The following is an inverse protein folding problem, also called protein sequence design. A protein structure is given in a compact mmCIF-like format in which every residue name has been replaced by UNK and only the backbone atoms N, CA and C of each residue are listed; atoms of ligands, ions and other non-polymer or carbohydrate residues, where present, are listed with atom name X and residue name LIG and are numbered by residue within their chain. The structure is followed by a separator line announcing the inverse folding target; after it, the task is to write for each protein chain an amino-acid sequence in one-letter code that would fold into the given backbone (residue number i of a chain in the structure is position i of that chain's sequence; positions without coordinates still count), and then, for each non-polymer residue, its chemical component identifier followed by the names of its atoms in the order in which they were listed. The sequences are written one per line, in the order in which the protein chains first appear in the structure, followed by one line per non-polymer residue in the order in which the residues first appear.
data_IF_747551869857
#
_entry.id   IF_747551869857
#
_cell.length_a   1.000
_cell.length_b   1.000
_cell.length_c   1.000
_cell.angle_alpha   90.00
_cell.angle_beta   90.00
_cell.angle_gamma   90.00
#
_symmetry.space_group_name_H-M   'P 1'
#
loop_
_entity.id
_entity.type
_entity.pdbx_description
1 polymer ?
#
# COMPACT_ATOMS: atom_id res chain seq x y z
N UNK A 1 56.88 -29.81 12.17
CA UNK A 1 55.53 -29.47 11.86
C UNK A 1 55.19 -28.48 11.37
N UNK A 2 54.26 -28.64 9.95
CA UNK A 2 53.58 -27.38 9.20
C UNK A 2 52.37 -27.17 9.82
N UNK A 3 52.60 -25.95 10.06
CA UNK A 3 50.67 -25.70 10.86
C UNK A 3 50.51 -24.99 9.64
N UNK A 4 48.89 -26.13 9.27
CA UNK A 4 48.23 -25.08 8.02
C UNK A 4 47.30 -24.31 9.11
N UNK A 5 47.25 -23.32 8.38
CA UNK A 5 45.73 -21.82 8.99
C UNK A 5 45.17 -22.28 8.00
N UNK A 6 44.22 -23.08 8.36
CA UNK A 6 42.37 -23.05 7.60
C UNK A 6 42.26 -21.71 7.69
N UNK A 7 42.40 -20.64 6.77
CA UNK A 7 41.50 -19.35 6.97
C UNK A 7 39.87 -20.14 6.46
N UNK A 8 38.75 -19.38 7.40
CA UNK A 8 37.27 -19.79 7.22
C UNK A 8 37.31 -18.41 6.35
N UNK A 9 36.95 -18.47 5.27
CA UNK A 9 36.44 -17.29 4.62
C UNK A 9 34.73 -17.56 5.15
N UNK A 10 34.38 -16.50 5.58
CA UNK A 10 32.78 -16.51 6.37
C UNK A 10 32.44 -15.29 4.90
N UNK A 11 31.91 -16.11 3.73
CA UNK A 11 31.08 -15.51 3.01
C UNK A 11 30.02 -14.10 3.67
N UNK A 12 30.36 -12.98 4.03
CA UNK A 12 29.02 -12.41 4.18
C UNK A 12 28.38 -12.69 3.12
N UNK A 13 27.12 -13.55 3.33
CA UNK A 13 25.99 -12.95 2.49
C UNK A 13 25.30 -11.67 2.77
N UNK A 14 25.64 -10.49 1.99
CA UNK A 14 25.26 -9.41 2.03
C UNK A 14 23.32 -9.38 1.92
N UNK A 15 22.53 -9.11 2.58
CA UNK A 15 21.87 -9.19 2.58
C UNK A 15 21.05 -8.06 1.48
N UNK A 16 21.94 -8.01 -0.37
CA UNK A 16 21.06 -7.69 -1.37
C UNK A 16 19.90 -7.61 -1.61
N UNK A 17 18.97 -6.58 -2.13
CA UNK A 17 17.69 -7.20 -2.84
C UNK A 17 18.34 -8.07 -4.22
N UNK A 18 17.35 -8.74 -4.93
CA UNK A 18 17.81 -9.75 -6.15
C UNK A 18 17.34 -8.71 -6.74
N UNK A 19 18.97 -8.10 -8.04
CA UNK A 19 18.89 -6.98 -8.79
C UNK A 19 17.61 -7.70 -9.84
N UNK A 20 16.96 -6.72 -10.19
CA UNK A 20 16.41 -6.84 -12.10
C UNK A 20 17.12 -8.60 -12.36
N UNK A 21 18.12 -8.80 -12.79
CA UNK A 21 18.77 -9.29 -13.73
C UNK A 21 18.96 -10.70 -12.90
N UNK A 22 18.70 -11.46 -11.45
CA UNK A 22 18.52 -11.97 -10.73
C UNK A 22 17.12 -12.50 -11.04
N UNK A 23 16.02 -11.84 -10.94
CA UNK A 23 14.63 -11.60 -10.63
C UNK A 23 13.98 -12.62 -12.32
N UNK A 24 15.00 -11.86 -13.26
CA UNK A 24 15.02 -12.44 -14.86
C UNK A 24 14.76 -13.79 -14.61
N UNK A 25 16.53 -13.86 -14.40
CA UNK A 25 17.03 -15.26 -14.50
C UNK A 25 16.43 -16.00 -13.80
N UNK A 26 16.04 -16.10 -11.93
CA UNK A 26 14.92 -16.87 -11.41
C UNK A 26 13.88 -17.20 -11.81
N UNK A 27 13.00 -16.30 -12.77
CA UNK A 27 12.04 -16.62 -13.12
C UNK A 27 10.55 -16.48 -12.46
N UNK A 28 11.26 -15.29 -11.12
CA UNK A 28 10.52 -15.59 -9.92
C UNK A 28 10.70 -14.33 -9.53
N UNK A 29 9.42 -13.06 -9.14
CA UNK A 29 9.57 -12.06 -7.94
C UNK A 29 8.50 -12.12 -6.67
N UNK A 30 9.19 -12.17 -5.85
CA UNK A 30 8.30 -11.89 -4.20
C UNK A 30 7.83 -10.40 -4.22
N UNK A 31 6.49 -10.34 -3.59
CA UNK A 31 5.83 -9.13 -3.97
C UNK A 31 4.77 -8.81 -3.01
N UNK A 32 5.30 -7.95 -1.95
CA UNK A 32 4.63 -7.56 -0.58
C UNK A 32 3.46 -7.23 -0.86
N UNK A 33 2.17 -7.67 -0.76
CA UNK A 33 0.60 -6.88 -0.63
C UNK A 33 0.11 -6.68 0.94
N UNK A 34 -0.96 -6.36 0.91
CA UNK A 34 -1.52 -6.39 1.77
C UNK A 34 -2.73 -7.27 2.35
N UNK A 35 -3.56 -7.37 0.71
CA UNK A 35 -4.90 -8.60 0.84
C UNK A 35 -5.69 -8.71 1.81
N UNK A 36 -6.04 -7.24 2.42
CA UNK A 36 -7.57 -6.78 3.07
C UNK A 36 -8.08 -5.81 3.14
N UNK A 37 -7.53 -4.78 1.63
CA UNK A 37 -7.46 -3.39 1.76
C UNK A 37 -8.61 -3.53 0.39
N UNK A 38 -9.95 -3.99 0.82
CA UNK A 38 -11.09 -3.85 -0.82
C UNK A 38 -11.29 -2.27 -1.62
N UNK A 39 -11.43 -2.00 -2.37
CA UNK A 39 -10.79 -2.50 -3.42
C UNK A 39 -9.49 -2.87 -4.07
N UNK A 40 -8.22 -2.26 -3.17
CA UNK A 40 -7.27 -2.08 -3.66
C UNK A 40 -6.17 -3.98 -4.07
N UNK A 41 -6.20 -4.39 -2.98
CA UNK A 41 -5.91 -6.00 -2.57
C UNK A 41 -7.01 -6.68 -2.03
N UNK A 42 -7.50 -7.38 -2.55
CA UNK A 42 -8.05 -8.79 -1.09
C UNK A 42 -7.74 -9.90 -1.45
N UNK A 43 -7.90 -10.72 -0.77
CA UNK A 43 -7.46 -11.97 -0.73
C UNK A 43 -8.72 -13.18 -0.47
N UNK A 44 -9.27 -13.79 -1.21
CA UNK A 44 -10.46 -14.94 -0.85
C UNK A 44 -9.86 -16.33 -2.00
N UNK A 45 -10.20 -17.12 -0.65
CA UNK A 45 -9.92 -18.53 -1.12
C UNK A 45 -8.46 -18.28 -2.04
N UNK A 46 -7.63 -17.75 -1.31
CA UNK A 46 -6.02 -18.24 -1.42
C UNK A 46 -5.94 -17.60 -2.96
N UNK A 47 -6.64 -17.08 -3.35
CA UNK A 47 -6.15 -15.58 -4.67
C UNK A 47 -6.43 -14.37 -4.36
N UNK A 48 -5.14 -13.79 -4.83
CA UNK A 48 -5.35 -11.94 -4.79
C UNK A 48 -6.24 -11.77 -5.85
N UNK A 49 -7.34 -10.45 -5.35
CA UNK A 49 -7.68 -9.66 -6.68
C UNK A 49 -7.25 -7.98 -6.26
N UNK A 50 -7.91 -7.10 -7.36
CA UNK A 50 -7.63 -5.95 -6.94
C UNK A 50 -6.96 -5.06 -7.52
N UNK A 51 -7.50 -3.36 -7.43
CA UNK A 51 -6.49 -3.01 -7.83
C UNK A 51 -5.17 -2.95 -8.41
N UNK A 52 -4.52 -3.29 -6.66
CA UNK A 52 -3.16 -2.80 -7.02
C UNK A 52 -2.59 -4.84 -7.43
N UNK A 53 -3.34 -5.77 -7.23
CA UNK A 53 -3.09 -7.12 -7.85
C UNK A 53 -3.55 -6.81 -9.76
N UNK A 54 -4.28 -6.00 -9.91
CA UNK A 54 -3.89 -6.00 -11.37
C UNK A 54 -2.52 -4.68 -11.72
N UNK A 55 -2.42 -3.99 -11.73
CA UNK A 55 -1.55 -3.33 -11.85
C UNK A 55 -0.28 -3.85 -11.96
N UNK A 56 0.19 -4.23 -10.43
CA UNK A 56 1.32 -5.25 -10.17
C UNK A 56 1.58 -6.19 -11.50
N UNK A 57 0.47 -6.80 -12.20
CA UNK A 57 0.32 -8.19 -12.74
C UNK A 57 0.50 -7.68 -13.94
N UNK A 58 -0.06 -6.66 -14.62
CA UNK A 58 0.77 -5.74 -15.74
C UNK A 58 2.39 -5.21 -15.86
N UNK A 59 2.71 -4.74 -14.14
CA UNK A 59 3.85 -4.52 -14.79
C UNK A 59 4.98 -6.07 -14.41
N UNK A 60 4.65 -6.92 -14.08
CA UNK A 60 5.41 -8.20 -13.64
C UNK A 60 5.56 -8.85 -15.53
N UNK A 61 4.41 -8.29 -16.67
CA UNK A 61 4.84 -8.60 -17.72
C UNK A 61 5.74 -7.70 -18.51
N UNK A 62 5.72 -6.34 -18.11
CA UNK A 62 7.71 -5.87 -18.08
C UNK A 62 8.45 -5.88 -17.83
N UNK A 63 8.42 -6.62 -16.37
CA UNK A 63 9.64 -6.83 -16.02
C UNK A 63 10.43 -8.34 -16.80
N UNK A 64 9.43 -9.26 -16.76
CA UNK A 64 9.57 -10.38 -17.73
C UNK A 64 9.68 -10.82 -19.30
N UNK A 65 8.69 -9.89 -19.98
CA UNK A 65 8.10 -9.69 -21.08
C UNK A 65 7.63 -10.91 -21.79
N UNK A 66 8.06 -11.56 -22.84
CA UNK A 66 7.62 -13.23 -23.32
C UNK A 66 8.07 -13.90 -22.35
N UNK A 67 8.68 -14.28 -21.80
CA UNK A 67 9.34 -15.41 -21.22
C UNK A 67 8.12 -15.58 -20.07
N UNK A 68 7.51 -15.11 -19.30
CA UNK A 68 6.70 -15.16 -18.64
C UNK A 68 7.39 -15.09 -17.49
N UNK A 69 6.87 -14.87 -15.56
CA UNK A 69 7.33 -15.21 -14.77
C UNK A 69 6.71 -15.76 -13.60
N UNK A 70 7.25 -16.06 -12.40
CA UNK A 70 5.65 -15.99 -11.43
C UNK A 70 5.90 -15.44 -10.40
N UNK A 71 4.55 -14.95 -10.17
CA UNK A 71 4.75 -13.93 -8.67
C UNK A 71 4.47 -14.73 -7.30
N UNK A 72 5.09 -14.41 -6.38
CA UNK A 72 4.84 -14.69 -5.04
C UNK A 72 4.85 -14.06 -4.15
N UNK A 73 3.05 -14.01 -3.97
CA UNK A 73 2.74 -13.09 -2.83
C UNK A 73 3.44 -13.15 -1.94
N UNK A 74 3.33 -12.01 -1.07
CA UNK A 74 3.85 -12.33 0.84
C UNK A 74 2.81 -11.33 1.12
N UNK A 75 2.22 -11.46 2.34
CA UNK A 75 0.98 -10.50 3.22
C UNK A 75 2.06 -9.57 4.42
N UNK A 76 2.24 -8.13 3.89
CA UNK A 76 2.62 -6.99 4.92
C UNK A 76 1.66 -6.14 5.25
N UNK A 77 2.07 -5.90 6.59
CA UNK A 77 1.31 -4.89 7.17
C UNK A 77 1.76 -3.96 7.88
N UNK A 78 1.15 -3.29 8.15
CA UNK A 78 1.93 -2.25 8.71
C UNK A 78 3.21 -1.55 8.81
N UNK A 79 4.18 -1.29 9.81
CA UNK A 79 5.31 -1.60 9.60
C UNK A 79 5.86 -2.39 8.75
N UNK A 80 5.63 -3.42 8.60
CA UNK A 80 6.19 -4.74 7.53
C UNK A 80 6.62 -4.72 6.55
N UNK A 81 5.45 -3.57 5.75
CA UNK A 81 5.92 -3.38 4.30
C UNK A 81 7.18 -2.42 4.03
N UNK A 82 7.79 -1.91 5.00
CA UNK A 82 8.86 -1.00 4.53
C UNK A 82 10.11 -2.53 5.14
N UNK A 83 9.98 -2.89 6.35
CA UNK A 83 10.92 -3.72 6.77
C UNK A 83 11.06 -5.16 5.88
N UNK A 84 10.22 -5.13 5.02
CA UNK A 84 10.48 -6.32 4.55
C UNK A 84 10.99 -6.35 3.17
N UNK A 85 11.09 -5.35 2.87
CA UNK A 85 11.25 -4.47 1.42
C UNK A 85 13.04 -4.39 1.64
N UNK A 86 13.57 -3.95 2.85
CA UNK A 86 14.57 -3.62 3.66
C UNK A 86 15.94 -4.85 4.12
N UNK A 87 14.67 -5.74 4.41
CA UNK A 87 15.41 -7.13 4.39
C UNK A 87 15.33 -8.29 3.63
N UNK A 88 15.01 -7.60 2.55
CA UNK A 88 15.00 -8.67 1.19
C UNK A 88 14.09 -9.62 1.25
N UNK A 89 12.96 -9.68 2.04
CA UNK A 89 11.84 -10.58 2.33
C UNK A 89 11.32 -10.05 1.09
N UNK A 90 10.73 -9.15 0.56
CA UNK A 90 10.33 -9.65 -0.99
C UNK A 90 11.34 -8.62 -1.60
N UNK A 91 11.08 -8.78 -3.08
CA UNK A 91 11.72 -7.71 -4.19
C UNK A 91 10.69 -6.43 -4.45
N UNK A 92 10.11 -5.90 -4.26
CA UNK A 92 9.30 -5.01 -4.30
C UNK A 92 8.28 -5.25 -3.21
N UNK A 93 6.88 -4.06 -2.83
CA UNK A 93 5.83 -4.19 -2.23
C UNK A 93 4.67 -3.14 -2.62
N UNK A 94 3.52 -3.24 -2.67
CA UNK A 94 2.48 -2.60 -3.20
C UNK A 94 1.19 -2.63 -2.47
N UNK A 95 1.43 -2.46 -1.24
CA UNK A 95 0.66 -2.95 0.07
C UNK A 95 0.13 -1.10 0.48
N UNK A 96 -0.63 -0.26 -0.51
CA UNK A 96 -1.45 1.05 -0.35
C UNK A 96 0.39 1.84 0.55
N UNK A 97 0.75 1.70 0.26
CA UNK A 97 2.17 2.64 1.07
C UNK A 97 2.79 4.12 0.49
N UNK A 98 1.91 5.08 1.88
CA UNK A 98 2.38 6.42 1.18
C UNK A 98 3.75 6.81 1.26
N UNK A 99 4.08 7.46 0.27
CA UNK A 99 5.47 7.93 -0.08
C UNK A 99 5.49 9.26 1.24
N UNK A 100 6.51 9.06 2.22
CA UNK A 100 7.08 10.09 3.40
C UNK A 100 8.62 10.04 3.08
N UNK A 101 9.14 11.80 3.84
CA UNK A 101 10.52 11.93 3.41
C UNK A 101 11.24 10.67 4.61
N UNK A 102 10.20 10.18 6.08
CA UNK A 102 11.05 9.41 6.76
C UNK A 102 11.27 8.24 6.04
N UNK A 103 10.49 7.36 5.40
CA UNK A 103 10.33 5.97 4.23
C UNK A 103 11.03 6.00 2.98
N UNK A 104 11.26 7.17 2.15
CA UNK A 104 12.50 7.36 1.17
C UNK A 104 13.88 7.52 1.95
N UNK A 105 14.10 7.30 3.09
CA UNK A 105 15.30 7.31 3.86
C UNK A 105 15.80 5.97 3.92
N UNK A 106 14.49 5.01 3.71
CA UNK A 106 14.71 3.63 4.41
C UNK A 106 14.76 2.85 3.06
N UNK A 107 13.81 3.29 1.91
CA UNK A 107 13.46 2.55 0.60
C UNK A 107 13.27 3.50 -0.40
N UNK A 108 13.65 3.12 -1.42
CA UNK A 108 13.77 4.09 -3.22
C UNK A 108 11.86 3.56 -3.33
N UNK A 109 11.08 4.79 -3.74
CA UNK A 109 9.77 4.97 -4.22
C UNK A 109 9.55 4.86 -5.60
N UNK A 110 8.83 4.31 -6.73
CA UNK A 110 8.32 4.44 -7.93
C UNK A 110 7.50 5.51 -8.36
N UNK A 111 7.05 6.18 -9.19
CA UNK A 111 6.62 7.16 -9.44
C UNK A 111 5.24 6.69 -8.76
N UNK A 112 3.91 7.52 -8.25
CA UNK A 112 2.99 7.23 -7.80
C UNK A 112 1.82 6.83 -8.65
N UNK A 113 1.24 5.69 -8.25
CA UNK A 113 0.43 5.29 -8.50
C UNK A 113 -1.45 5.52 -8.62
N UNK A 114 -0.89 5.98 -6.92
CA UNK A 114 -3.02 6.56 -6.23
C UNK A 114 -2.32 7.70 -5.45
N UNK A 115 -3.24 8.48 -5.11
CA UNK A 115 -3.40 9.86 -4.21
C UNK A 115 -4.88 9.72 -3.45
N UNK A 116 -3.95 10.06 -1.95
CA UNK A 116 -5.02 9.60 -0.69
C UNK A 116 -5.11 10.80 0.45
N UNK A 117 -5.86 11.02 0.99
CA UNK A 117 -6.44 11.87 2.34
C UNK A 117 -6.14 11.00 3.25
N UNK A 118 -5.83 11.54 4.80
CA UNK A 118 -6.46 10.95 5.75
C UNK A 118 -8.14 10.75 5.63
N UNK A 119 -9.12 9.78 6.24
CA UNK A 119 -10.15 9.68 6.55
C UNK A 119 -10.55 8.91 7.98
N UNK A 120 -11.78 9.39 8.33
CA UNK A 120 -12.35 8.43 9.75
C UNK A 120 -13.71 7.86 9.12
N UNK A 121 -13.50 6.85 9.68
CA UNK A 121 -14.89 5.85 9.64
C UNK A 121 -15.71 5.63 10.65
N UNK A 122 -16.60 6.12 11.39
CA UNK A 122 -17.40 6.49 12.39
C UNK A 122 -18.69 5.79 12.68
N UNK A 123 -19.53 5.06 13.46
CA UNK A 123 -20.98 4.91 13.35
C UNK A 123 -21.90 5.53 12.68
N UNK A 124 -22.37 5.44 11.79
CA UNK A 124 -23.83 6.11 11.99
C UNK A 124 -24.20 6.56 12.96
N UNK A 125 -24.90 6.07 13.99
CA UNK A 125 -25.55 5.94 15.34
C UNK A 125 -24.36 7.32 16.14
N UNK A 126 -23.43 7.19 16.04
CA UNK A 126 -22.49 8.50 16.99
C UNK A 126 -22.71 9.98 16.38
N UNK A 127 -23.42 10.10 15.05
CA UNK A 127 -23.46 11.28 14.63
C UNK A 127 -22.76 11.84 14.78
N UNK A 128 -20.99 11.97 14.42
CA UNK A 128 -19.83 12.34 14.25
C UNK A 128 -19.66 12.64 13.13
N UNK A 129 -19.35 14.06 12.73
CA UNK A 129 -19.29 14.95 11.16
C UNK A 129 -18.33 15.55 10.91
N UNK A 130 -17.33 16.05 12.13
CA UNK A 130 -16.31 16.82 11.90
C UNK A 130 -15.14 16.18 12.81
N UNK A 131 -14.09 16.15 12.48
CA UNK A 131 -12.89 15.88 13.84
C UNK A 131 -12.89 16.29 15.09
N UNK A 132 -13.49 17.28 15.11
CA UNK A 132 -13.72 18.50 16.77
C UNK A 132 -14.68 17.64 17.58
N UNK A 133 -15.91 16.76 16.72
CA UNK A 133 -16.58 15.94 17.22
C UNK A 133 -15.68 14.60 17.83
N UNK A 134 -14.82 14.31 17.51
CA UNK A 134 -13.70 13.38 18.05
C UNK A 134 -12.54 13.85 19.12
N UNK A 135 -12.65 14.74 19.80
CA UNK A 135 -12.04 15.42 20.80
C UNK A 135 -12.37 14.77 22.01
N UNK A 136 -11.71 14.22 22.63
CA UNK A 136 -11.58 13.15 23.91
C UNK A 136 -12.04 11.93 23.55
N UNK A 137 -12.32 11.21 22.48
CA UNK A 137 -12.46 10.28 21.79
C UNK A 137 -11.64 9.67 21.45
N UNK A 138 -11.58 7.80 21.57
CA UNK A 138 -10.85 7.15 21.03
C UNK A 138 -10.93 6.69 19.93
N UNK A 139 -9.64 6.78 18.64
CA UNK A 139 -9.38 6.80 17.67
C UNK A 139 -8.56 5.03 17.24
N UNK A 140 -9.69 4.28 16.73
CA UNK A 140 -8.56 2.91 15.99
C UNK A 140 -7.88 3.57 14.87
N UNK A 141 -6.60 2.83 14.37
CA UNK A 141 -5.51 3.14 13.84
C UNK A 141 -4.64 2.03 13.80
N UNK A 142 -3.90 1.74 12.62
CA UNK A 142 -2.75 0.74 12.24
C UNK A 142 -1.75 0.95 12.50
N UNK A 143 -0.54 1.06 13.32
CA UNK A 143 0.67 1.05 13.51
C UNK A 143 1.49 0.86 12.37
N UNK A 144 2.02 2.38 12.08
CA UNK A 144 2.86 2.34 10.90
C UNK A 144 1.90 3.02 9.41
N UNK A 145 0.92 3.55 9.55
CA UNK A 145 0.25 3.90 9.12
C UNK A 145 0.18 5.86 9.03
N UNK A 146 0.35 6.36 7.95
CA UNK A 146 0.41 8.06 8.49
C UNK A 146 -1.05 8.61 8.65
N UNK A 147 -1.85 7.73 8.87
CA UNK A 147 -3.50 8.30 9.62
C UNK A 147 -2.93 8.06 11.22
N UNK A 148 -2.43 6.83 11.79
CA UNK A 148 -1.63 6.65 13.30
C UNK A 148 -0.80 7.66 13.64
N UNK A 149 0.11 7.91 12.91
CA UNK A 149 1.05 8.72 12.99
C UNK A 149 0.60 10.56 13.25
N UNK A 150 -0.35 10.77 12.04
CA UNK A 150 -1.13 11.75 12.29
C UNK A 150 -2.15 11.98 13.79
N UNK A 151 -2.89 11.22 14.35
CA UNK A 151 -3.83 11.15 15.00
C UNK A 151 -2.84 11.39 16.58
N UNK A 152 -1.93 10.91 16.43
CA UNK A 152 -0.77 10.64 18.29
C UNK A 152 -0.54 12.09 17.68
N UNK A 153 0.36 12.60 16.88
CA UNK A 153 0.92 14.02 16.66
C UNK A 153 -0.42 15.31 17.26
N UNK A 154 -1.31 14.96 16.87
CA UNK A 154 -2.43 15.73 16.55
C UNK A 154 -2.83 15.90 18.45
N UNK A 155 -2.49 14.89 19.22
CA UNK A 155 -2.30 14.48 20.85
C UNK A 155 -3.85 13.63 20.92
N UNK A 156 -4.50 13.37 19.84
CA UNK A 156 -5.99 12.73 20.17
C UNK A 156 -5.21 11.30 21.03
N UNK A 157 -6.37 10.27 21.67
CA UNK A 157 -6.19 9.04 22.40
C UNK A 157 -6.27 8.00 20.72
N UNK A 158 -5.23 7.65 20.64
CA UNK A 158 -4.88 6.16 19.61
C UNK A 158 -5.09 5.15 20.06
N UNK A 159 -5.99 4.18 19.47
CA UNK A 159 -5.74 2.64 19.80
C UNK A 159 -5.61 1.27 18.88
N UNK A 160 -4.34 0.92 19.19
CA UNK A 160 -3.71 0.37 18.20
C UNK A 160 -4.46 -0.81 17.96
N UNK A 161 -4.53 -0.96 16.46
CA UNK A 161 -5.16 -2.79 16.04
C UNK A 161 -4.13 -2.37 14.96
N UNK A 162 -4.06 -4.54 14.33
CA UNK A 162 -3.42 -4.75 13.86
C UNK A 162 -3.08 -4.92 12.12
N UNK A 163 -4.55 -4.96 12.11
CA UNK A 163 -5.06 -4.37 10.46
C UNK A 163 -5.80 -3.99 10.61
N UNK A 164 -6.03 -3.18 8.89
CA UNK A 164 -7.11 -2.33 8.73
C UNK A 164 -8.90 -3.44 8.83
N UNK A 165 -9.03 -4.30 8.43
CA UNK A 165 -9.87 -5.09 9.07
C UNK A 165 -10.47 -5.74 10.56
N UNK A 166 -9.18 -5.84 11.55
CA UNK A 166 -9.58 -5.69 13.09
C UNK A 166 -9.83 -4.40 13.09
N UNK A 167 -9.15 -3.35 12.72
CA UNK A 167 -9.62 -1.70 13.39
C UNK A 167 -11.24 -1.76 12.70
N UNK A 168 -11.59 -2.54 11.90
CA UNK A 168 -13.39 -2.23 11.30
C UNK A 168 -13.95 -2.37 12.35
N UNK A 169 -13.25 -3.71 12.73
CA UNK A 169 -14.14 -4.84 13.57
C UNK A 169 -14.38 -4.22 14.89
N UNK A 170 -13.52 -3.54 15.61
CA UNK A 170 -13.20 -2.86 16.11
C UNK A 170 -14.01 -2.07 16.69
N UNK A 171 -14.35 -0.65 15.67
CA UNK A 171 -15.09 0.32 15.49
C UNK A 171 -16.27 -0.37 15.61
N UNK A 172 -16.77 -1.49 15.27
CA UNK A 172 -18.51 -1.69 14.67
C UNK A 172 -18.79 -2.75 16.55
N UNK A 173 -17.68 -3.45 17.02
CA UNK A 173 -17.80 -4.09 18.27
C UNK A 173 -18.06 -2.81 19.29
N UNK A 174 -18.05 -1.66 19.55
CA UNK A 174 -18.11 -0.34 20.18
C UNK A 174 -17.15 0.06 20.70
N UNK A 175 -15.50 -0.43 20.32
CA UNK A 175 -14.42 0.02 20.74
C UNK A 175 -13.78 1.33 19.94
N UNK A 176 -13.93 1.97 20.47
CA UNK A 176 -12.93 3.35 19.79
C UNK A 176 -14.47 3.84 19.15
N UNK A 177 -14.35 4.96 18.69
CA UNK A 177 -15.29 6.21 18.08
C UNK A 177 -14.84 6.39 16.63
N UNK A 178 -14.05 6.38 16.24
CA UNK A 178 -13.57 6.07 15.15
C UNK A 178 -12.21 5.34 14.77
N UNK A 179 -12.23 4.77 13.18
CA UNK A 179 -11.27 4.13 12.77
C UNK A 179 -10.79 5.14 11.60
N UNK A 180 -9.33 5.68 11.96
CA UNK A 180 -8.69 6.59 10.94
C UNK A 180 -7.86 5.90 9.48
N UNK A 181 -7.57 5.81 8.75
CA UNK A 181 -6.95 5.26 7.75
C UNK A 181 -6.83 6.18 6.55
N UNK A 182 -6.55 5.79 5.32
CA UNK A 182 -6.35 6.15 3.99
C UNK A 182 -8.20 6.67 4.01
N UNK A 183 -8.23 7.59 3.18
CA UNK A 183 -9.50 7.87 2.44
C UNK A 183 -10.62 7.06 2.14
N UNK A 184 -9.40 6.04 1.01
CA UNK A 184 -10.34 5.55 0.32
C UNK A 184 -10.60 3.90 0.92
N UNK A 185 -9.57 3.88 1.86
CA UNK A 185 -9.91 2.50 2.50
C UNK A 185 -11.23 2.25 3.51
N UNK A 186 -11.14 3.50 4.25
CA UNK A 186 -12.33 3.87 5.12
C UNK A 186 -13.89 3.49 4.54
N UNK A 187 -13.44 4.29 2.93
CA UNK A 187 -14.42 4.48 2.46
C UNK A 187 -15.19 3.58 1.70
N UNK A 188 -14.23 2.33 1.43
CA UNK A 188 -14.56 1.19 1.36
C UNK A 188 -15.51 0.22 2.54
N UNK A 189 -14.84 0.62 3.56
CA UNK A 189 -16.17 -0.18 4.83
C UNK A 189 -17.30 0.43 4.67
N UNK A 190 -17.55 1.76 4.43
CA UNK A 190 -18.35 2.77 4.32
C UNK A 190 -19.59 1.87 3.28
N UNK A 191 -19.13 1.55 2.00
CA UNK A 191 -19.73 0.77 0.86
C UNK A 191 -20.08 -0.31 1.09
N UNK A 192 -19.88 -0.97 1.35
CA UNK A 192 -20.05 -2.51 2.30
C UNK A 192 -21.03 -2.91 3.31
N UNK A 193 -20.78 -1.76 4.23
CA UNK A 193 -21.50 -1.88 5.29
C UNK A 193 -22.54 -0.42 5.70
N UNK A 194 -23.47 -0.56 5.82
CA UNK A 194 -24.55 0.84 6.05
C UNK A 194 -24.83 1.40 7.57
N UNK A 195 -24.16 0.75 8.23
CA UNK A 195 -24.22 1.26 10.22
C UNK A 195 -22.86 1.86 9.92
N UNK A 196 -21.90 2.36 9.10
CA UNK A 196 -20.81 2.65 9.47
C UNK A 196 -20.85 4.47 7.98
N UNK A 197 -20.45 5.38 8.60
CA UNK A 197 -20.00 5.86 7.30
C UNK A 197 -18.67 7.15 7.01
N UNK A 198 -18.39 7.70 6.10
CA UNK A 198 -17.30 8.28 6.49
C UNK A 198 -17.57 10.14 6.02
N UNK A 199 -17.50 10.92 7.10
CA UNK A 199 -18.00 12.57 7.07
C UNK A 199 -16.86 13.09 6.72
N UNK A 200 -15.73 12.59 7.58
CA UNK A 200 -14.35 13.53 7.45
C UNK A 200 -13.34 12.63 6.45
N UNK A 201 -13.10 13.12 5.25
CA UNK A 201 -12.18 13.14 4.43
C UNK A 201 -10.86 12.89 3.87
N UNK A 202 -10.54 14.16 4.39
CA UNK A 202 -9.59 15.21 3.87
C UNK A 202 -8.57 15.89 5.02
N UNK A 203 -8.54 14.41 5.86
CA UNK A 203 -7.23 15.70 6.51
C UNK A 203 -5.62 15.37 6.48
N UNK A 204 -4.83 16.31 6.97
CA UNK A 204 -4.00 16.21 6.80
C UNK A 204 -3.46 17.07 5.45
N UNK A 205 -2.23 16.41 4.56
CA UNK A 205 -2.00 16.62 3.43
C UNK A 205 -2.60 16.00 2.83
N UNK A 206 -2.63 16.20 0.94
CA UNK A 206 -2.75 15.15 0.18
C UNK A 206 -1.76 14.09 -0.18
N UNK A 207 -1.41 13.11 0.15
CA UNK A 207 -0.09 12.27 -0.05
C UNK A 207 -0.46 11.15 -1.50
N UNK A 208 0.72 10.54 -1.67
CA UNK A 208 1.01 9.66 -3.06
C UNK A 208 1.16 7.94 -2.50
N UNK A 209 0.48 7.39 -2.98
CA UNK A 209 0.66 5.89 -3.05
C UNK A 209 1.51 5.28 -3.89
N UNK A 210 2.50 4.14 -3.37
CA UNK A 210 3.86 4.06 -4.69
C UNK A 210 4.65 2.81 -4.47
N UNK A 211 5.18 2.27 -5.15
CA UNK A 211 5.56 1.35 -5.38
C UNK A 211 7.18 1.07 -4.23
N UNK A 212 7.07 0.71 -3.14
CA UNK A 212 8.31 0.58 -2.53
C UNK A 212 9.63 -0.89 -3.16
N UNK A 213 10.40 -0.41 -3.74
CA UNK A 213 11.77 -1.24 -3.92
C UNK A 213 13.17 -1.10 -2.62
N UNK A 214 14.08 -1.90 -2.70
CA UNK A 214 15.00 -1.99 -1.78
C UNK A 214 16.23 -0.56 -2.02
N UNK A 215 16.23 0.31 -1.19
CA UNK A 215 17.13 1.33 -1.49
C UNK A 215 18.51 0.79 -3.01
N UNK A 216 18.37 1.46 -3.76
CA UNK A 216 19.27 1.73 -5.20
C UNK A 216 19.38 0.06 -5.77
N UNK A 217 17.88 -0.01 -5.92
CA UNK A 217 17.54 -1.35 -7.04
C UNK A 217 17.35 -0.31 -7.77
N UNK A 218 17.96 0.34 -8.52
CA UNK A 218 17.79 1.58 -10.03
C UNK A 218 16.74 0.28 -10.68
N UNK A 219 17.51 -0.52 -11.50
CA UNK A 219 17.36 -0.95 -12.39
C UNK A 219 15.55 -1.69 -12.37
N UNK A 220 15.36 -1.58 -11.23
CA UNK A 220 13.91 -2.43 -10.98
C UNK A 220 13.05 -1.31 -10.88
N UNK A 221 13.72 -0.59 -10.27
CA UNK A 221 12.72 1.03 -10.14
C UNK A 221 12.38 1.96 -11.49
N UNK A 222 13.44 1.18 -12.64
CA UNK A 222 13.23 2.00 -13.33
C UNK A 222 12.40 1.42 -14.34
N UNK A 223 12.32 -0.09 -14.46
CA UNK A 223 11.71 -0.80 -15.10
C UNK A 223 10.21 -0.35 -14.94
N UNK A 224 9.87 -0.39 -13.39
CA UNK A 224 8.54 0.11 -12.91
C UNK A 224 8.08 1.16 -13.44
N UNK A 225 8.76 2.31 -13.49
CA UNK A 225 8.45 3.82 -13.69
C UNK A 225 8.25 3.54 -15.13
N UNK A 226 8.88 3.32 -16.20
CA UNK A 226 8.62 2.97 -17.43
C UNK A 226 7.27 2.43 -18.00
N UNK A 227 7.07 1.54 -17.18
CA UNK A 227 5.63 0.66 -16.94
C UNK A 227 4.34 1.38 -16.27
N UNK A 228 4.67 1.88 -15.58
CA UNK A 228 3.58 3.09 -15.26
C UNK A 228 3.19 4.12 -16.30
N UNK A 229 4.29 4.49 -16.97
CA UNK A 229 4.00 5.05 -17.93
C UNK A 229 3.54 4.89 -18.58
N UNK A 230 4.04 4.11 -19.42
CA UNK A 230 3.09 3.16 -20.58
C UNK A 230 1.84 2.59 -19.98
N UNK A 231 1.29 1.93 -18.91
CA UNK A 231 0.43 2.04 -18.41
C UNK A 231 -0.39 2.77 -18.54
N UNK A 232 -0.41 4.20 -17.98
CA UNK A 232 -0.90 5.36 -18.34
C UNK A 232 -1.54 5.72 -19.73
N UNK A 233 0.11 5.30 -20.60
CA UNK A 233 -0.66 5.99 -22.28
C UNK A 233 -1.58 4.85 -22.69
N UNK A 234 -1.48 3.66 -22.33
CA UNK A 234 -2.55 2.68 -23.00
C UNK A 234 -3.52 2.90 -22.08
N UNK A 235 -4.14 4.05 -21.45
CA UNK A 235 -5.37 4.29 -20.76
C UNK A 235 -5.69 3.20 -19.30
N UNK A 236 -5.22 2.01 -19.00
CA UNK A 236 -5.07 0.94 -18.04
C UNK A 236 -5.78 1.72 -16.53
N UNK A 237 -4.96 2.85 -16.12
CA UNK A 237 -5.61 3.44 -15.28
C UNK A 237 -7.30 3.72 -15.02
N UNK A 238 -7.86 4.60 -16.23
CA UNK A 238 -8.83 4.99 -16.48
C UNK A 238 -9.54 3.47 -17.12
N UNK A 239 -9.20 2.32 -17.55
CA UNK A 239 -9.91 1.20 -17.65
C UNK A 239 -10.31 0.69 -16.49
N UNK A 240 -9.06 0.53 -15.32
CA UNK A 240 -9.43 -0.24 -14.47
C UNK A 240 -10.52 0.62 -13.15
N UNK A 241 -10.60 1.69 -13.50
CA UNK A 241 -11.22 2.71 -12.66
C UNK A 241 -12.79 2.51 -12.74
N UNK A 242 -13.34 2.73 -14.57
CA UNK A 242 -14.47 2.44 -14.74
C UNK A 242 -15.22 0.97 -14.30
N UNK A 243 -14.05 0.03 -14.69
CA UNK A 243 -14.80 -1.24 -14.77
C UNK A 243 -14.63 -2.09 -12.77
N UNK A 244 -13.76 -1.41 -12.58
CA UNK A 244 -13.90 -1.87 -11.00
C UNK A 244 -14.00 -0.74 -10.13
N UNK A 245 -13.36 -0.07 -9.86
CA UNK A 245 -13.43 1.08 -8.57
C UNK A 245 -14.92 1.81 -8.58
N UNK A 246 -14.63 2.28 -9.71
CA UNK A 246 -16.29 2.96 -9.56
C UNK A 246 -17.34 2.49 -9.37
N UNK A 247 -17.55 1.13 -9.69
CA UNK A 247 -18.36 0.15 -9.42
C UNK A 247 -18.70 -0.45 -8.47
N UNK A 248 -17.63 -0.52 -7.59
CA UNK A 248 -17.58 -1.12 -6.26
C UNK A 248 -17.18 0.46 -5.22
N UNK A 249 -17.19 1.36 -5.59
CA UNK A 249 -17.69 3.06 -4.75
C UNK A 249 -19.15 2.79 -4.72
N UNK A 250 -19.34 2.99 -5.90
CA UNK A 250 -21.36 3.25 -6.65
C UNK A 250 -21.59 4.29 -6.79
N UNK A 251 -20.34 5.10 -7.62
CA UNK A 251 -20.33 6.81 -7.84
C UNK A 251 -19.73 7.38 -6.56
N UNK A 252 -19.18 6.68 -5.59
CA UNK A 252 -18.76 7.68 -4.68
C UNK A 252 -17.37 7.43 -4.73
N UNK A 253 -16.47 7.65 -5.44
CA UNK A 253 -15.21 7.60 -5.58
C UNK A 253 -14.49 9.07 -6.45
N UNK A 254 -13.96 9.39 -5.42
CA UNK A 254 -13.61 10.94 -6.87
C UNK A 254 -12.46 10.50 -7.44
N UNK A 255 -12.55 10.58 -8.85
CA UNK A 255 -11.85 10.30 -9.96
C UNK A 255 -10.37 10.67 -9.53
N UNK A 256 -10.05 12.52 -8.79
CA UNK A 256 -8.67 12.48 -8.64
C UNK A 256 -7.10 12.06 -8.16
N UNK A 257 -8.28 10.83 -7.23
CA UNK A 257 -7.27 9.97 -6.53
C UNK A 257 -6.31 8.86 -7.26
N UNK A 258 -7.36 8.46 -8.29
CA UNK A 258 -6.76 7.18 -9.39
C UNK A 258 -6.56 7.73 -10.65
N UNK A 259 -6.74 9.02 -11.11
CA UNK A 259 -6.51 9.17 -12.45
C UNK A 259 -5.47 10.33 -12.49
N UNK A 260 -4.33 9.47 -12.08
CA UNK A 260 -2.57 10.59 -12.06
C UNK A 260 -2.40 10.42 -13.92
N UNK A 261 -2.95 10.35 -14.77
CA UNK A 261 -2.92 10.06 -16.23
C UNK A 261 -2.48 11.96 -16.46
N UNK A 262 -2.94 13.03 -15.72
CA UNK A 262 -2.27 14.33 -15.99
C UNK A 262 -0.89 14.42 -15.29
N UNK A 263 -0.70 13.58 -14.18
CA UNK A 263 0.47 13.90 -13.48
C UNK A 263 1.53 12.60 -14.47
N UNK A 264 1.47 11.84 -15.11
CA UNK A 264 2.41 10.87 -16.04
C UNK A 264 2.92 12.12 -17.30
N UNK A 265 1.73 12.96 -17.81
CA UNK A 265 1.92 13.74 -18.76
C UNK A 265 3.12 14.57 -18.46
N UNK A 266 3.82 14.83 -17.45
CA UNK A 266 5.08 15.70 -17.08
C UNK A 266 6.10 14.60 -17.08
N UNK A 267 6.51 13.50 -17.03
CA UNK A 267 7.23 12.69 -17.02
C UNK A 267 7.31 11.82 -18.73
#
# INVERSE_FOLDING_TARGET
MKKIIFALLIASCSLFANSLAQIKEKGLIRIGIDGSLPPLSVSEDGRYSGFEISLIEELVKEIFGDKGGKIEYVVTLGNDRITAVQDNKVDLDIAAITVTKEREKLVDFSNPYFSVNIGVLTRTDDNIKTVDDLQDKEILAEPGTTAFDYFNKEGFKVIPCASSSECFRALKSGRGSGYADDNMVVLGYSVVDRKVEVNIKNLGTSDFLAIAVQKGNDDLLNTLNDGLVKLSKNGFFKKIFNDSIDPFYKGKAEKKYFLLDDLYKMF
#
